data_IF_333222427349
#
_entry.id   IF_333222427349
#
_cell.length_a   1.000
_cell.length_b   1.000
_cell.length_c   1.000
_cell.angle_alpha   90.00
_cell.angle_beta   90.00
_cell.angle_gamma   90.00
#
_symmetry.space_group_name_H-M   'P 1'
#
loop_
_entity.id
_entity.type
_entity.pdbx_description
1 polymer ?
#
# COMPACT_ATOMS: atom_id res chain seq x y z
N UNK A 1 -3.53 0.09 5.94
CA UNK A 1 -3.11 -0.45 4.69
C UNK A 1 -4.73 -0.59 3.50
N UNK A 2 -4.17 -0.32 1.98
CA UNK A 2 -5.07 0.39 1.14
C UNK A 2 -5.54 -0.43 0.11
N UNK A 3 -4.71 -1.41 0.12
CA UNK A 3 -5.26 -2.81 -1.09
C UNK A 3 -6.24 -3.74 -1.18
N UNK A 4 -6.71 -3.80 0.59
CA UNK A 4 -7.70 -4.45 0.43
C UNK A 4 -9.19 -3.77 0.24
N UNK A 5 -9.41 -2.76 -0.06
CA UNK A 5 -10.83 -2.40 -0.95
C UNK A 5 -10.67 -2.69 -2.45
N UNK A 6 -9.40 -2.21 -3.46
CA UNK A 6 -9.85 -2.77 -4.50
C UNK A 6 -9.79 -4.58 -5.07
N UNK A 7 -8.95 -4.47 -3.30
CA UNK A 7 -8.79 -6.51 -3.85
C UNK A 7 -10.09 -6.90 -3.90
N UNK A 8 -11.01 -6.42 -2.77
CA UNK A 8 -12.20 -7.30 -2.66
C UNK A 8 -12.93 -6.93 -4.15
N UNK A 9 -13.25 -5.65 -4.03
CA UNK A 9 -13.89 -4.70 -5.77
C UNK A 9 -13.64 -5.85 -6.71
N UNK A 10 -12.15 -5.85 -6.82
CA UNK A 10 -11.88 -7.33 -8.10
C UNK A 10 -12.39 -8.59 -7.75
N UNK A 11 -12.32 -8.60 -6.40
CA UNK A 11 -12.33 -10.91 -6.50
C UNK A 11 -14.07 -11.08 -6.62
N UNK A 12 -14.96 -9.57 -6.14
CA UNK A 12 -16.31 -9.82 -6.31
C UNK A 12 -16.85 -9.18 -7.87
N UNK A 13 -16.18 -9.22 -8.54
CA UNK A 13 -16.31 -8.52 -10.34
C UNK A 13 -17.11 -7.34 -9.86
N UNK A 14 -16.69 -6.19 -9.07
CA UNK A 14 -17.16 -4.97 -9.08
C UNK A 14 -16.25 -3.99 -8.96
N UNK A 15 -16.54 -2.93 -9.95
CA UNK A 15 -15.90 -1.72 -10.56
C UNK A 15 -14.67 -1.24 -9.45
N UNK A 16 -13.56 -0.74 -9.19
CA UNK A 16 -12.86 -0.45 -8.82
C UNK A 16 -13.16 1.47 -9.06
N UNK A 17 -12.87 2.17 -8.26
CA UNK A 17 -13.08 4.09 -8.36
C UNK A 17 -11.33 4.11 -8.97
N UNK A 18 -11.72 4.99 -9.80
CA UNK A 18 -10.24 5.16 -10.57
C UNK A 18 -9.33 6.53 -9.59
N UNK A 19 -9.95 6.85 -8.38
CA UNK A 19 -9.31 7.20 -7.82
C UNK A 19 -8.78 6.99 -6.06
N UNK A 20 -9.26 5.07 -6.54
CA UNK A 20 -8.27 4.26 -5.38
C UNK A 20 -6.20 4.23 -6.00
N UNK A 21 -5.74 4.37 -4.56
CA UNK A 21 -4.36 4.30 -4.82
C UNK A 21 -3.57 3.23 -4.11
N UNK A 22 -4.95 2.08 -4.21
CA UNK A 22 -4.32 0.73 -3.99
C UNK A 22 -4.62 -0.48 -5.20
N UNK A 23 -4.20 -1.49 -5.30
CA UNK A 23 -4.08 -2.54 -6.14
C UNK A 23 -4.45 -3.68 -5.37
N UNK A 24 -5.16 -4.67 -6.44
CA UNK A 24 -5.52 -5.88 -6.59
C UNK A 24 -4.54 -6.80 -6.43
N UNK A 25 -4.82 -7.33 -5.31
CA UNK A 25 -3.90 -8.53 -4.42
C UNK A 25 -3.66 -9.61 -4.87
N UNK A 26 -4.50 -10.35 -6.04
CA UNK A 26 -4.68 -11.48 -6.20
C UNK A 26 -3.65 -11.79 -7.03
N UNK A 27 -2.78 -11.23 -7.79
CA UNK A 27 -1.56 -12.12 -8.39
C UNK A 27 -0.40 -12.36 -7.01
N UNK A 28 -0.30 -11.08 -5.85
CA UNK A 28 0.30 -11.22 -5.06
C UNK A 28 0.35 -12.45 -3.96
N UNK A 29 -0.95 -12.80 -4.06
CA UNK A 29 -1.48 -14.20 -3.52
C UNK A 29 -0.92 -15.32 -4.18
N UNK A 30 -1.29 -15.29 -5.02
CA UNK A 30 -0.83 -16.09 -6.67
C UNK A 30 0.45 -17.17 -6.59
N UNK A 31 1.28 -15.46 -6.45
CA UNK A 31 2.69 -16.20 -7.06
C UNK A 31 3.83 -15.01 -6.72
N UNK A 32 3.23 -14.24 -5.81
CA UNK A 32 4.51 -13.62 -4.69
C UNK A 32 5.25 -12.21 -5.93
N UNK A 33 3.81 -11.85 -7.10
CA UNK A 33 4.64 -10.73 -7.82
C UNK A 33 4.24 -9.58 -7.18
N UNK A 34 5.11 -8.66 -6.91
CA UNK A 34 4.55 -7.42 -6.25
C UNK A 34 3.69 -6.41 -6.80
N UNK A 35 3.25 -5.84 -6.38
CA UNK A 35 2.16 -4.56 -7.07
C UNK A 35 3.20 -2.93 -7.18
N UNK A 36 4.50 -3.19 -6.29
CA UNK A 36 5.09 -1.97 -6.06
C UNK A 36 6.11 -2.24 -5.37
N UNK A 37 7.27 -1.28 -5.65
CA UNK A 37 8.71 -1.38 -5.21
C UNK A 37 9.05 -1.08 -3.87
N UNK A 38 7.91 -0.55 -2.86
CA UNK A 38 8.06 -0.39 -1.79
C UNK A 38 6.33 0.12 -0.88
N UNK A 39 6.65 -0.26 0.20
CA UNK A 39 5.33 0.71 1.51
C UNK A 39 5.63 1.86 1.74
N UNK A 40 4.74 2.91 1.87
CA UNK A 40 4.57 3.91 2.79
C UNK A 40 3.82 3.57 3.71
N UNK A 41 3.95 3.98 5.02
CA UNK A 41 3.12 3.61 6.48
C UNK A 41 3.63 4.72 7.63
N UNK A 42 2.53 4.84 8.38
CA UNK A 42 3.12 5.88 9.20
C UNK A 42 1.43 6.07 9.89
N UNK A 43 1.56 7.32 10.36
CA UNK A 43 0.22 7.74 11.60
C UNK A 43 0.41 9.66 11.15
N UNK A 44 -1.06 9.59 11.08
CA UNK A 44 -1.19 11.11 10.59
C UNK A 44 -0.96 12.01 11.99
N UNK A 45 -0.03 13.13 11.39
CA UNK A 45 0.70 13.82 12.18
C UNK A 45 1.81 13.65 13.37
N UNK A 46 2.16 12.01 12.74
CA UNK A 46 3.26 11.64 13.39
C UNK A 46 4.27 10.92 12.37
N UNK A 47 5.08 10.51 12.45
CA UNK A 47 6.02 9.77 11.49
C UNK A 47 5.88 8.87 10.02
N UNK A 48 6.31 9.79 9.06
CA UNK A 48 5.69 9.05 7.57
C UNK A 48 7.55 7.40 7.43
N UNK A 49 7.01 6.54 6.91
CA UNK A 49 8.17 5.88 7.03
C UNK A 49 7.81 5.08 5.33
N UNK A 50 9.13 4.66 4.91
CA UNK A 50 8.95 3.80 3.90
C UNK A 50 9.84 2.39 3.52
N UNK A 51 9.35 1.78 3.15
CA UNK A 51 10.13 0.19 3.67
C UNK A 51 10.21 -0.13 1.70
N UNK A 52 11.63 -0.90 1.21
CA UNK A 52 11.63 -1.39 -0.06
C UNK A 52 11.65 -3.13 0.44
N UNK A 53 11.50 -3.13 1.50
CA UNK A 53 11.32 -4.75 1.84
C UNK A 53 12.36 -5.56 2.64
N UNK A 54 13.49 -4.92 2.92
CA UNK A 54 14.62 -5.23 3.21
C UNK A 54 15.11 -4.16 4.49
N UNK A 55 14.88 -2.80 3.91
CA UNK A 55 15.14 -1.69 4.73
C UNK A 55 13.98 -0.67 5.00
N UNK A 56 14.29 0.05 6.05
CA UNK A 56 13.16 0.97 6.46
C UNK A 56 13.82 2.89 6.49
N UNK A 57 13.51 3.47 5.73
CA UNK A 57 13.60 4.85 5.80
C UNK A 57 12.93 5.11 6.89
N UNK A 58 13.03 5.78 8.28
CA UNK A 58 12.09 6.33 8.95
C UNK A 58 11.93 7.63 8.80
N UNK A 59 11.14 8.68 9.00
CA UNK A 59 11.29 10.37 8.95
C UNK A 59 10.29 10.41 10.02
N UNK A 60 11.20 11.47 10.54
CA UNK A 60 10.56 11.90 12.21
C UNK A 60 9.73 13.54 11.33
N UNK A 61 8.74 14.10 12.42
CA UNK A 61 8.19 14.79 11.55
C UNK A 61 9.24 16.17 12.19
N UNK A 62 9.51 17.20 11.59
CA UNK A 62 10.33 18.58 11.46
C UNK A 62 9.89 19.15 12.41
N UNK A 63 10.83 19.60 13.50
CA UNK A 63 10.05 20.76 14.44
C UNK A 63 9.84 21.84 12.97
N UNK A 64 8.65 22.72 13.67
CA UNK A 64 8.69 24.12 13.05
C UNK A 64 9.72 24.78 14.00
#
# INVERSE_FOLDING_TARGET
MIDWAPTLLDYFQQPIPADMQGQPLAKVIASDEPVREGALFGVFSGHVNVTDGRYVYMRPRSRA
#
